data_IF_947182432142
#
_entry.id   IF_947182432142
#
_cell.length_a   1.000
_cell.length_b   1.000
_cell.length_c   1.000
_cell.angle_alpha   90.00
_cell.angle_beta   90.00
_cell.angle_gamma   90.00
#
_symmetry.space_group_name_H-M   'P 1'
#
loop_
_entity.id
_entity.type
_entity.pdbx_description
1 polymer ?
#
# COMPACT_ATOMS: atom_id res chain seq x y z
N UNK A 1 -200.68 -140.05 96.56
CA UNK A 1 -200.92 -138.59 95.74
C UNK A 1 -200.79 -137.32 96.35
N UNK A 2 -199.44 -137.72 97.36
CA UNK A 2 -198.48 -136.10 97.09
C UNK A 2 -197.38 -136.10 96.86
N UNK A 3 -197.01 -136.87 96.11
CA UNK A 3 -195.25 -136.86 95.72
C UNK A 3 -194.95 -135.92 94.79
N UNK A 4 -196.50 -135.70 93.91
CA UNK A 4 -196.49 -135.10 92.56
C UNK A 4 -196.40 -133.33 92.29
N UNK A 5 -196.90 -132.80 93.45
CA UNK A 5 -197.49 -131.48 92.98
C UNK A 5 -195.90 -130.76 93.74
N UNK A 6 -194.85 -131.36 94.90
CA UNK A 6 -194.22 -130.76 95.69
C UNK A 6 -193.08 -130.19 94.41
N UNK A 7 -192.81 -131.18 93.69
CA UNK A 7 -191.34 -131.21 92.27
C UNK A 7 -191.85 -130.06 90.85
N UNK A 8 -193.05 -130.12 90.90
CA UNK A 8 -193.10 -128.81 90.05
C UNK A 8 -193.45 -127.57 90.67
N UNK A 9 -193.33 -126.96 91.92
CA UNK A 9 -193.11 -126.19 92.28
C UNK A 9 -192.07 -125.16 92.28
N UNK A 10 -190.93 -126.40 92.49
CA UNK A 10 -189.60 -125.94 92.77
C UNK A 10 -188.71 -125.42 91.43
N UNK A 11 -189.00 -126.73 90.24
CA UNK A 11 -188.42 -126.56 88.55
C UNK A 11 -189.32 -124.72 88.43
N UNK A 12 -190.56 -124.46 88.64
CA UNK A 12 -190.78 -123.43 88.07
C UNK A 12 -190.02 -122.33 88.79
N UNK A 13 -189.35 -122.18 89.88
CA UNK A 13 -188.70 -121.40 91.21
C UNK A 13 -187.02 -120.88 90.41
N UNK A 14 -186.76 -122.25 90.16
CA UNK A 14 -185.16 -122.41 89.28
C UNK A 14 -185.43 -121.71 87.68
N UNK A 15 -186.41 -122.26 87.36
CA UNK A 15 -186.63 -121.19 86.03
C UNK A 15 -186.85 -120.02 86.28
N UNK A 16 -186.98 -119.27 87.00
CA UNK A 16 -187.94 -117.66 87.37
C UNK A 16 -186.71 -117.21 87.60
N UNK A 17 -185.54 -118.33 88.78
CA UNK A 17 -184.58 -117.49 88.92
C UNK A 17 -183.09 -117.15 87.98
N UNK A 18 -183.43 -118.13 86.66
CA UNK A 18 -181.93 -118.30 85.68
C UNK A 18 -182.43 -117.22 84.86
N UNK A 19 -183.78 -116.84 84.70
CA UNK A 19 -184.35 -116.03 83.71
C UNK A 19 -183.82 -114.42 84.19
N UNK A 20 -184.30 -114.40 85.00
CA UNK A 20 -183.99 -112.71 85.84
C UNK A 20 -182.08 -112.99 85.96
N UNK A 21 -181.46 -113.94 86.11
CA UNK A 21 -179.89 -113.79 85.98
C UNK A 21 -179.27 -113.35 84.33
N UNK A 22 -180.27 -113.75 83.55
CA UNK A 22 -179.43 -114.00 81.94
C UNK A 22 -180.35 -112.42 81.26
N UNK A 23 -181.29 -111.80 82.10
CA UNK A 23 -181.80 -110.45 81.82
C UNK A 23 -180.86 -109.42 82.05
N UNK A 24 -180.05 -109.91 83.63
CA UNK A 24 -179.14 -108.57 84.10
C UNK A 24 -177.94 -109.21 82.94
N UNK A 25 -177.39 -110.33 82.70
CA UNK A 25 -176.06 -110.69 81.97
C UNK A 25 -176.15 -109.92 80.67
N UNK A 26 -177.69 -109.95 80.12
CA UNK A 26 -177.90 -108.90 78.83
C UNK A 26 -177.90 -107.59 78.81
N UNK A 27 -178.39 -106.88 80.14
CA UNK A 27 -177.96 -105.37 80.62
C UNK A 27 -176.66 -105.16 80.44
N UNK A 28 -175.90 -105.99 81.06
CA UNK A 28 -174.57 -105.52 81.41
C UNK A 28 -174.11 -105.75 80.22
N UNK A 29 -173.68 -106.85 79.44
CA UNK A 29 -173.37 -106.67 77.63
C UNK A 29 -173.58 -105.05 76.99
N UNK A 30 -175.02 -104.26 77.26
CA UNK A 30 -175.67 -103.79 76.59
C UNK A 30 -174.44 -102.66 77.29
N UNK A 31 -174.06 -101.87 78.14
CA UNK A 31 -173.60 -101.46 79.35
C UNK A 31 -172.13 -101.46 78.31
N UNK A 32 -171.72 -102.78 77.94
CA UNK A 32 -169.76 -102.68 77.90
C UNK A 32 -169.81 -102.54 76.27
N UNK A 33 -170.95 -102.90 75.60
CA UNK A 33 -171.19 -102.28 74.44
C UNK A 33 -171.43 -101.08 73.84
N UNK A 34 -172.13 -100.37 74.87
CA UNK A 34 -171.92 -98.69 75.19
C UNK A 34 -170.66 -97.89 75.43
N UNK A 35 -169.88 -98.55 76.34
CA UNK A 35 -168.66 -98.02 76.52
C UNK A 35 -167.77 -98.32 75.67
N UNK A 36 -167.63 -99.51 75.14
CA UNK A 36 -166.77 -99.39 73.72
C UNK A 36 -167.02 -99.14 72.69
N UNK A 37 -168.06 -98.27 72.58
CA UNK A 37 -168.81 -97.53 71.16
C UNK A 37 -168.21 -95.86 71.55
N UNK A 38 -168.82 -95.52 72.83
CA UNK A 38 -167.88 -93.83 72.67
C UNK A 38 -166.43 -94.24 73.09
N UNK A 39 -165.86 -95.44 73.88
CA UNK A 39 -164.10 -95.50 73.27
C UNK A 39 -163.58 -95.80 72.06
N UNK A 40 -164.26 -95.83 71.26
CA UNK A 40 -163.85 -96.02 69.62
C UNK A 40 -164.01 -95.03 69.31
N UNK A 41 -164.74 -94.43 69.59
CA UNK A 41 -165.43 -92.73 68.68
C UNK A 41 -164.28 -92.01 68.89
N UNK A 42 -163.98 -91.78 70.52
CA UNK A 42 -162.74 -91.08 71.17
C UNK A 42 -161.78 -91.55 70.59
N UNK A 43 -161.18 -92.84 70.54
CA UNK A 43 -159.48 -93.03 69.32
C UNK A 43 -159.53 -92.86 68.36
N UNK A 44 -161.07 -92.64 67.19
CA UNK A 44 -160.73 -92.06 66.50
C UNK A 44 -160.61 -90.73 66.24
N UNK A 45 -160.74 -89.98 67.02
CA UNK A 45 -160.77 -88.65 66.70
C UNK A 45 -159.41 -87.91 67.27
N UNK A 46 -159.03 -88.92 68.66
CA UNK A 46 -157.31 -88.54 68.46
C UNK A 46 -156.44 -88.94 67.34
N UNK A 47 -157.20 -90.31 66.32
CA UNK A 47 -156.14 -90.51 65.79
C UNK A 47 -156.17 -89.33 64.27
N UNK A 48 -157.27 -88.79 64.25
CA UNK A 48 -157.37 -88.09 63.22
C UNK A 48 -156.94 -86.63 63.59
N UNK A 49 -157.09 -86.01 64.77
CA UNK A 49 -155.76 -85.44 65.14
C UNK A 49 -154.53 -85.28 65.42
N UNK A 50 -154.09 -86.72 65.82
CA UNK A 50 -152.26 -87.10 65.22
C UNK A 50 -151.97 -87.03 63.64
N UNK A 51 -153.20 -87.59 62.49
CA UNK A 51 -153.31 -87.03 61.32
C UNK A 51 -152.94 -85.86 61.01
N UNK A 52 -154.08 -85.22 61.11
CA UNK A 52 -153.28 -83.50 61.11
C UNK A 52 -152.10 -83.13 61.81
N UNK A 53 -151.69 -83.42 62.67
CA UNK A 53 -150.37 -82.66 63.63
C UNK A 53 -149.53 -83.56 62.76
N UNK A 54 -149.61 -85.06 62.60
CA UNK A 54 -148.13 -85.32 61.55
C UNK A 54 -148.27 -84.20 59.90
N UNK A 55 -149.25 -84.23 59.12
CA UNK A 55 -149.36 -83.24 58.24
C UNK A 55 -149.09 -82.12 58.18
N UNK A 56 -148.97 -81.64 59.45
CA UNK A 56 -148.25 -80.25 59.26
C UNK A 56 -146.82 -79.84 59.99
N UNK A 57 -146.34 -81.25 60.81
CA UNK A 57 -145.40 -81.74 60.80
C UNK A 57 -144.54 -82.04 59.03
N UNK A 58 -145.20 -82.72 58.76
CA UNK A 58 -144.31 -82.64 57.08
C UNK A 58 -144.26 -81.49 56.09
N UNK A 59 -145.15 -80.50 56.05
CA UNK A 59 -145.06 -79.78 55.54
C UNK A 59 -144.15 -78.46 56.09
N UNK A 60 -144.13 -78.20 57.34
CA UNK A 60 -142.60 -77.58 57.91
C UNK A 60 -141.58 -78.17 57.76
N UNK A 61 -141.41 -79.58 57.77
CA UNK A 61 -139.84 -79.94 57.43
C UNK A 61 -139.77 -79.89 55.93
N UNK A 62 -140.34 -80.02 54.83
CA UNK A 62 -140.33 -79.77 53.62
C UNK A 62 -140.47 -77.90 53.29
N UNK A 63 -140.57 -77.54 54.08
CA UNK A 63 -140.07 -76.26 54.52
C UNK A 63 -138.80 -75.76 54.82
N UNK A 64 -138.38 -76.35 55.69
CA UNK A 64 -137.09 -76.51 56.61
C UNK A 64 -135.70 -76.84 55.19
N UNK A 65 -136.76 -77.69 54.92
CA UNK A 65 -135.52 -78.64 53.95
C UNK A 65 -135.49 -77.95 52.20
N UNK A 66 -136.32 -77.39 52.69
CA UNK A 66 -136.04 -76.01 50.78
C UNK A 66 -135.33 -75.29 51.52
N UNK A 67 -135.44 -74.15 52.60
CA UNK A 67 -135.04 -73.75 52.94
C UNK A 67 -133.22 -73.61 53.06
N UNK A 68 -133.10 -75.13 53.69
CA UNK A 68 -131.68 -75.75 53.56
C UNK A 68 -131.34 -75.76 52.59
N UNK A 69 -131.61 -76.12 51.75
CA UNK A 69 -131.22 -76.15 50.02
C UNK A 69 -130.73 -74.62 49.67
N UNK A 70 -131.58 -73.70 49.48
CA UNK A 70 -131.22 -72.62 49.47
C UNK A 70 -130.07 -72.05 50.01
N UNK A 71 -130.01 -72.04 51.58
CA UNK A 71 -128.58 -71.85 52.08
C UNK A 71 -127.86 -72.52 51.78
N UNK A 72 -127.67 -73.63 51.50
CA UNK A 72 -126.59 -74.15 50.94
C UNK A 72 -125.89 -73.94 49.19
N UNK A 73 -127.41 -73.32 48.49
CA UNK A 73 -126.47 -72.88 47.33
C UNK A 73 -126.18 -71.44 47.07
N UNK A 74 -126.37 -70.79 48.60
CA UNK A 74 -125.88 -69.32 48.54
C UNK A 74 -124.28 -69.66 49.21
N UNK A 75 -124.68 -70.41 50.22
CA UNK A 75 -122.91 -70.85 50.67
C UNK A 75 -121.93 -70.88 49.82
N UNK A 76 -122.38 -72.07 48.76
CA UNK A 76 -121.80 -72.50 47.42
C UNK A 76 -121.04 -71.34 46.93
N UNK A 77 -122.39 -70.09 46.40
CA UNK A 77 -121.89 -68.89 45.47
C UNK A 77 -121.59 -68.06 46.26
N UNK A 78 -121.15 -67.91 47.78
CA UNK A 78 -120.45 -67.06 48.39
C UNK A 78 -118.72 -67.38 48.12
N UNK A 79 -119.02 -69.36 48.81
CA UNK A 79 -116.99 -69.94 48.59
C UNK A 79 -116.62 -69.64 47.52
N UNK A 80 -117.05 -69.30 46.04
CA UNK A 80 -117.00 -69.32 44.67
C UNK A 80 -116.47 -68.09 44.74
N UNK A 81 -117.29 -66.97 44.99
CA UNK A 81 -116.70 -65.57 45.05
C UNK A 81 -115.64 -65.10 46.03
N UNK A 82 -115.71 -65.88 47.12
CA UNK A 82 -114.18 -65.46 47.91
C UNK A 82 -113.22 -66.30 47.24
N UNK A 83 -112.93 -67.35 46.50
CA UNK A 83 -112.19 -68.48 46.21
C UNK A 83 -111.76 -66.61 45.05
N UNK A 84 -112.55 -66.43 43.77
CA UNK A 84 -112.37 -65.52 42.73
C UNK A 84 -111.41 -64.19 43.37
N UNK A 85 -112.22 -63.77 44.39
CA UNK A 85 -111.48 -62.78 45.13
C UNK A 85 -110.62 -63.18 45.94
N UNK A 86 -109.80 -63.95 45.85
CA UNK A 86 -108.51 -64.82 46.62
C UNK A 86 -107.75 -64.90 45.24
N UNK A 87 -107.77 -65.42 44.52
CA UNK A 87 -107.17 -65.15 42.86
C UNK A 87 -107.05 -63.51 42.77
N UNK A 88 -107.61 -63.32 42.71
CA UNK A 88 -107.52 -61.52 42.40
C UNK A 88 -106.17 -60.54 43.27
N UNK A 89 -106.32 -61.00 44.63
CA UNK A 89 -105.26 -60.28 45.70
C UNK A 89 -104.05 -60.57 45.68
N UNK A 90 -103.88 -62.36 45.05
CA UNK A 90 -103.05 -63.16 45.02
C UNK A 90 -102.12 -62.58 43.39
N UNK A 91 -102.59 -62.04 42.35
CA UNK A 91 -102.73 -61.92 41.23
C UNK A 91 -102.07 -60.06 41.53
N UNK A 92 -102.89 -59.19 42.25
CA UNK A 92 -102.20 -57.87 42.68
C UNK A 92 -101.17 -57.50 43.53
N UNK A 93 -101.14 -58.52 44.51
CA UNK A 93 -99.88 -58.64 44.92
C UNK A 93 -98.29 -59.19 44.80
N UNK A 94 -98.55 -60.23 43.49
CA UNK A 94 -97.36 -60.72 42.45
C UNK A 94 -97.10 -59.16 41.49
N UNK A 95 -98.04 -58.93 41.10
CA UNK A 95 -98.16 -57.58 39.89
C UNK A 95 -97.13 -56.36 40.93
N UNK A 96 -97.81 -56.11 42.43
CA UNK A 96 -97.28 -54.90 43.04
C UNK A 96 -95.41 -55.25 43.87
N UNK A 97 -95.15 -56.76 43.80
CA UNK A 97 -93.68 -57.52 43.89
C UNK A 97 -93.06 -56.50 42.57
N UNK A 98 -93.60 -57.55 41.61
CA UNK A 98 -93.03 -57.10 40.52
C UNK A 98 -92.51 -55.02 40.48
N UNK A 99 -93.59 -54.48 40.15
CA UNK A 99 -93.53 -52.72 40.41
C UNK A 99 -92.40 -53.08 41.51
N UNK A 100 -92.37 -53.29 42.22
CA UNK A 100 -91.40 -52.66 43.74
C UNK A 100 -89.65 -53.58 43.41
N UNK A 101 -89.85 -54.14 42.77
CA UNK A 101 -88.51 -54.89 42.06
C UNK A 101 -87.89 -54.19 41.30
N UNK A 102 -88.88 -53.59 39.80
CA UNK A 102 -88.21 -53.13 38.89
C UNK A 102 -88.05 -51.53 39.51
N UNK A 103 -88.79 -51.03 40.79
CA UNK A 103 -88.40 -49.61 41.35
C UNK A 103 -87.00 -49.30 41.90
N UNK A 104 -87.02 -50.86 42.23
CA UNK A 104 -85.21 -50.91 43.18
C UNK A 104 -84.17 -51.65 42.12
N UNK A 105 -84.69 -52.36 41.05
CA UNK A 105 -83.42 -52.27 40.14
C UNK A 105 -83.20 -50.97 39.07
N UNK A 106 -84.21 -49.91 39.05
CA UNK A 106 -83.52 -48.83 38.30
C UNK A 106 -83.56 -47.20 39.76
N UNK A 107 -83.42 -47.73 40.10
CA UNK A 107 -83.38 -46.92 41.81
C UNK A 107 -81.67 -47.32 41.84
N UNK A 108 -81.09 -48.55 42.01
CA UNK A 108 -79.67 -48.94 41.70
C UNK A 108 -78.94 -48.65 40.99
N UNK A 109 -79.97 -48.46 39.39
CA UNK A 109 -78.92 -48.53 37.99
C UNK A 109 -78.90 -46.69 37.78
N UNK A 110 -79.75 -46.40 38.35
CA UNK A 110 -79.45 -44.55 38.74
C UNK A 110 -78.54 -44.46 39.47
N UNK A 111 -78.12 -44.80 40.35
CA UNK A 111 -77.09 -44.49 41.50
C UNK A 111 -76.01 -44.75 41.12
N UNK A 112 -75.94 -46.23 40.34
CA UNK A 112 -74.64 -46.65 39.84
C UNK A 112 -73.68 -44.89 38.52
N UNK A 113 -75.38 -45.37 37.66
CA UNK A 113 -74.81 -44.36 36.74
C UNK A 113 -74.50 -43.07 37.11
N UNK A 114 -75.11 -42.17 38.53
CA UNK A 114 -74.60 -41.22 39.02
C UNK A 114 -72.91 -41.02 39.68
N UNK A 115 -72.72 -42.10 40.24
CA UNK A 115 -71.30 -42.48 40.84
C UNK A 115 -70.59 -42.23 39.16
N UNK A 116 -71.16 -43.49 38.25
CA UNK A 116 -69.84 -43.08 37.14
C UNK A 116 -69.67 -41.56 36.82
N UNK A 117 -70.87 -40.82 36.49
CA UNK A 117 -70.73 -39.78 36.22
C UNK A 117 -69.98 -38.54 36.90
N UNK A 118 -69.70 -38.42 38.66
CA UNK A 118 -69.37 -38.02 39.52
C UNK A 118 -67.61 -38.34 39.08
N UNK A 119 -67.83 -39.50 39.01
CA UNK A 119 -65.90 -40.15 38.84
C UNK A 119 -65.43 -39.55 37.19
N UNK A 120 -66.38 -39.60 36.45
CA UNK A 120 -65.61 -39.03 35.09
C UNK A 120 -65.86 -37.57 35.19
N UNK A 121 -66.26 -36.91 35.94
CA UNK A 121 -66.39 -35.55 36.21
C UNK A 121 -64.62 -35.18 36.94
N UNK A 122 -64.74 -35.92 38.16
CA UNK A 122 -63.43 -35.27 38.86
C UNK A 122 -62.09 -36.18 37.76
N UNK A 123 -62.30 -37.19 36.94
CA UNK A 123 -60.80 -37.52 35.90
C UNK A 123 -60.74 -36.06 35.02
N UNK A 124 -61.91 -35.69 34.39
CA UNK A 124 -62.00 -34.48 33.85
C UNK A 124 -61.16 -33.41 34.17
N UNK A 125 -61.53 -33.40 35.76
CA UNK A 125 -61.29 -31.98 36.58
C UNK A 125 -59.88 -31.90 37.07
N UNK A 126 -59.28 -33.31 37.40
CA UNK A 126 -58.07 -34.14 37.70
C UNK A 126 -56.88 -33.47 36.08
N UNK A 127 -57.57 -33.96 34.78
CA UNK A 127 -56.70 -34.20 33.77
C UNK A 127 -56.69 -32.97 33.37
N UNK A 128 -57.77 -31.59 33.49
CA UNK A 128 -57.61 -29.94 32.90
C UNK A 128 -56.74 -29.07 34.09
N UNK A 129 -56.89 -29.96 35.34
CA UNK A 129 -55.68 -29.16 36.43
C UNK A 129 -54.34 -29.36 35.66
N UNK A 130 -54.10 -30.53 35.65
CA UNK A 130 -52.94 -30.90 34.86
C UNK A 130 -52.31 -30.49 34.10
N UNK A 131 -53.17 -30.28 32.70
CA UNK A 131 -53.10 -29.82 31.51
C UNK A 131 -52.94 -28.17 31.74
N UNK A 132 -53.23 -27.69 32.11
CA UNK A 132 -53.44 -26.34 32.72
C UNK A 132 -51.99 -25.97 33.69
N UNK A 133 -51.69 -26.84 34.31
CA UNK A 133 -50.29 -27.00 35.52
C UNK A 133 -49.51 -26.72 34.50
N UNK A 134 -49.62 -27.49 33.44
CA UNK A 134 -48.57 -28.49 32.11
C UNK A 134 -48.17 -26.98 31.21
N UNK A 135 -49.26 -26.28 30.99
CA UNK A 135 -49.22 -25.10 30.02
C UNK A 135 -48.59 -23.97 30.71
N UNK A 136 -48.76 -23.44 31.96
CA UNK A 136 -47.92 -22.61 32.58
C UNK A 136 -46.56 -22.60 32.80
N UNK A 137 -46.11 -24.19 32.59
CA UNK A 137 -45.15 -24.11 33.33
C UNK A 137 -43.96 -23.56 32.36
N UNK A 138 -44.77 -24.08 30.46
CA UNK A 138 -44.66 -24.17 29.25
C UNK A 138 -44.07 -22.51 28.81
N UNK A 139 -45.23 -21.77 29.09
CA UNK A 139 -45.54 -20.66 29.61
C UNK A 139 -43.79 -19.47 30.40
N UNK A 140 -44.10 -20.31 31.43
CA UNK A 140 -42.97 -19.91 31.62
C UNK A 140 -41.48 -19.85 31.36
N UNK A 141 -41.15 -21.11 30.64
CA UNK A 141 -40.34 -21.14 29.99
C UNK A 141 -40.00 -20.79 28.96
N UNK A 142 -40.99 -20.39 28.14
CA UNK A 142 -40.98 -19.30 26.82
C UNK A 142 -40.67 -18.07 27.02
N UNK A 143 -41.15 -18.21 28.03
CA UNK A 143 -40.87 -16.77 28.79
C UNK A 143 -39.53 -16.20 29.13
N UNK A 144 -38.53 -16.89 29.75
CA UNK A 144 -37.61 -17.41 29.72
C UNK A 144 -36.44 -17.21 28.58
N UNK A 145 -37.01 -18.30 27.95
CA UNK A 145 -36.40 -18.58 26.64
C UNK A 145 -36.33 -17.03 25.86
N UNK A 146 -37.30 -16.23 25.70
CA UNK A 146 -37.55 -15.28 25.32
C UNK A 146 -36.73 -13.54 25.72
N UNK A 147 -36.57 -14.14 26.92
CA UNK A 147 -35.51 -12.90 27.42
C UNK A 147 -34.22 -13.17 27.72
N UNK A 148 -33.64 -14.50 27.26
CA UNK A 148 -32.12 -15.13 26.92
C UNK A 148 -32.08 -14.35 24.95
N UNK A 149 -32.91 -15.00 24.68
CA UNK A 149 -32.49 -14.68 23.14
C UNK A 149 -32.60 -12.98 23.01
N UNK A 150 -33.82 -12.08 23.72
CA UNK A 150 -33.18 -11.28 23.48
C UNK A 150 -32.09 -9.86 23.63
N UNK A 151 -31.88 -11.03 25.60
CA UNK A 151 -30.20 -10.49 26.05
C UNK A 151 -28.86 -10.77 24.79
N UNK A 152 -29.31 -12.02 24.22
CA UNK A 152 -28.13 -12.48 23.02
C UNK A 152 -28.14 -11.54 21.67
N UNK A 153 -29.37 -11.30 21.60
CA UNK A 153 -29.28 -9.88 20.48
C UNK A 153 -29.04 -8.68 20.94
N UNK A 154 -29.09 -8.11 21.77
CA UNK A 154 -28.42 -6.79 21.86
C UNK A 154 -27.18 -7.18 22.23
N UNK A 155 -26.45 -8.25 22.85
CA UNK A 155 -25.22 -8.58 22.79
C UNK A 155 -24.48 -8.41 21.41
N UNK A 156 -24.88 -9.21 20.46
CA UNK A 156 -24.71 -9.37 19.05
C UNK A 156 -24.70 -7.78 18.58
N UNK A 157 -25.62 -6.73 18.48
CA UNK A 157 -25.69 -5.51 18.25
C UNK A 157 -24.76 -4.73 18.75
N UNK A 158 -24.53 -5.23 20.05
CA UNK A 158 -23.62 -3.98 20.83
C UNK A 158 -22.10 -4.48 20.03
N UNK A 159 -21.69 -5.78 19.99
CA UNK A 159 -20.85 -6.52 18.93
C UNK A 159 -20.48 -5.98 18.05
N UNK A 160 -21.78 -5.77 16.88
CA UNK A 160 -21.61 -5.24 15.54
C UNK A 160 -21.66 -3.65 15.80
N UNK A 161 -22.06 -2.95 16.47
CA UNK A 161 -21.61 -1.28 16.32
C UNK A 161 -20.12 -1.38 16.77
N UNK A 162 -19.28 -2.66 18.11
CA UNK A 162 -17.84 -2.35 17.88
C UNK A 162 -17.19 -2.24 16.69
N UNK A 163 -17.83 -3.17 15.96
CA UNK A 163 -16.66 -3.81 14.66
C UNK A 163 -16.99 -2.83 14.07
N UNK A 164 -18.49 -2.38 13.11
CA UNK A 164 -18.64 -0.87 12.73
C UNK A 164 -17.37 0.06 12.87
N UNK A 165 -17.49 0.42 14.17
CA UNK A 165 -16.67 1.18 14.63
C UNK A 165 -15.30 1.00 14.54
N UNK A 166 -14.58 -0.05 14.82
CA UNK A 166 -13.28 -0.57 14.77
C UNK A 166 -12.98 -0.33 13.02
N UNK A 167 -14.24 -0.73 12.00
CA UNK A 167 -13.89 -0.92 10.61
C UNK A 167 -13.86 0.58 9.59
N UNK A 168 -14.53 1.49 10.48
CA UNK A 168 -14.42 2.59 10.18
C UNK A 168 -12.97 3.25 11.00
N UNK A 169 -12.53 3.22 11.83
CA UNK A 169 -11.23 3.89 11.80
C UNK A 169 -10.48 3.59 11.28
N UNK A 170 -9.91 1.98 11.01
CA UNK A 170 -9.23 1.47 9.91
C UNK A 170 -9.60 1.68 8.56
N UNK A 171 -10.63 2.25 7.56
CA UNK A 171 -10.98 2.98 6.57
C UNK A 171 -9.92 3.91 6.50
N UNK A 172 -10.52 5.27 8.24
CA UNK A 172 -10.05 6.69 8.09
C UNK A 172 -8.38 6.19 8.09
N UNK A 173 -8.08 5.82 8.87
CA UNK A 173 -6.28 5.38 8.81
C UNK A 173 -5.84 4.81 7.29
N UNK A 174 -6.08 4.10 6.78
CA UNK A 174 -5.82 3.61 5.78
C UNK A 174 -5.78 4.56 4.38
N UNK A 175 -7.00 5.92 4.95
CA UNK A 175 -6.94 6.42 3.95
C UNK A 175 -5.82 7.77 4.15
N UNK A 176 -5.78 8.18 5.20
CA UNK A 176 -4.30 8.90 5.59
C UNK A 176 -3.16 8.37 4.83
N UNK A 177 -2.98 6.99 4.88
CA UNK A 177 -1.44 6.64 5.14
C UNK A 177 -1.65 6.61 3.22
N UNK A 178 -2.77 6.19 2.73
CA UNK A 178 -3.12 6.56 1.05
C UNK A 178 -2.50 7.77 0.67
N UNK A 179 -3.12 8.61 1.58
CA UNK A 179 -2.78 9.95 1.27
C UNK A 179 -1.02 10.24 1.57
N UNK A 180 -0.84 9.85 2.62
CA UNK A 180 1.15 10.41 2.90
C UNK A 180 1.66 9.65 1.60
N UNK A 181 1.45 8.64 1.40
CA UNK A 181 1.95 8.03 0.18
C UNK A 181 2.21 8.54 -0.87
N UNK A 182 0.58 8.93 -1.29
CA UNK A 182 0.94 9.90 -2.41
C UNK A 182 1.29 11.20 -2.59
N UNK A 183 1.60 11.76 -1.17
CA UNK A 183 2.60 13.03 -0.82
C UNK A 183 4.05 12.60 -1.17
N UNK A 184 4.31 11.49 -0.34
CA UNK A 184 5.71 11.27 -0.20
C UNK A 184 5.93 10.56 -2.04
N UNK A 185 5.49 10.08 -2.98
CA UNK A 185 5.47 10.19 -3.93
C UNK A 185 5.80 10.95 -4.64
N UNK A 186 5.15 12.18 -4.61
CA UNK A 186 5.27 13.03 -5.80
C UNK A 186 6.36 14.16 -5.56
N UNK A 187 6.93 13.93 -4.25
CA UNK A 187 8.26 14.68 -3.39
C UNK A 187 9.61 13.67 -3.77
N UNK A 188 9.38 12.20 -4.09
CA UNK A 188 10.40 11.66 -4.82
C UNK A 188 10.59 11.97 -6.22
N UNK A 189 8.67 12.10 -7.14
CA UNK A 189 9.03 12.18 -8.55
C UNK A 189 9.64 14.14 -8.72
N UNK A 190 9.59 14.48 -8.20
CA UNK A 190 10.34 15.92 -8.27
C UNK A 190 11.86 16.06 -8.10
N UNK A 191 12.15 14.66 -6.86
CA UNK A 191 13.75 15.18 -6.44
C UNK A 191 14.32 14.20 -7.89
N UNK A 192 13.73 13.19 -8.46
CA UNK A 192 14.29 12.35 -9.39
C UNK A 192 14.37 13.65 -10.88
N UNK A 193 13.53 14.16 -11.41
CA UNK A 193 13.73 15.34 -12.21
C UNK A 193 15.34 16.37 -11.72
N UNK A 194 14.84 17.23 -10.85
CA UNK A 194 16.25 17.61 -10.32
C UNK A 194 17.34 16.69 -10.69
N UNK A 195 17.67 15.41 -10.01
CA UNK A 195 18.49 14.53 -10.30
C UNK A 195 18.76 14.47 -11.74
N UNK A 196 18.30 14.30 -13.07
CA UNK A 196 17.43 14.21 -14.16
C UNK A 196 18.40 15.54 -14.91
N UNK A 197 17.64 16.99 -14.21
CA UNK A 197 18.34 17.79 -14.62
C UNK A 197 19.98 17.79 -14.58
N UNK A 198 20.51 17.44 -13.36
CA UNK A 198 21.98 17.41 -12.68
C UNK A 198 22.66 16.68 -13.87
N UNK A 199 22.05 15.57 -14.09
CA UNK A 199 22.62 14.59 -15.11
C UNK A 199 23.25 14.78 -16.23
N UNK A 200 22.11 15.76 -16.60
CA UNK A 200 21.96 16.42 -18.05
C UNK A 200 23.23 17.37 -18.35
N UNK A 201 23.61 18.40 -17.10
CA UNK A 201 24.19 19.85 -17.21
C UNK A 201 25.90 18.71 -16.93
N UNK A 202 25.66 17.63 -16.02
CA UNK A 202 27.19 17.15 -15.89
C UNK A 202 27.44 16.44 -17.59
N UNK A 203 26.89 15.94 -18.12
CA UNK A 203 27.11 15.15 -19.55
C UNK A 203 27.26 16.68 -20.07
N UNK A 204 26.80 17.70 -20.38
CA UNK A 204 27.16 18.57 -21.00
C UNK A 204 28.23 19.25 -20.77
N UNK A 205 28.75 19.13 -19.68
CA UNK A 205 29.83 19.69 -19.22
C UNK A 205 31.42 18.73 -19.64
N UNK A 206 31.28 17.50 -19.71
CA UNK A 206 31.61 16.02 -19.72
C UNK A 206 32.05 16.29 -21.52
N UNK A 207 30.95 16.95 -22.40
CA UNK A 207 30.72 17.02 -23.81
C UNK A 207 32.15 18.54 -23.83
N UNK A 208 31.91 19.38 -23.32
CA UNK A 208 32.86 20.80 -23.55
C UNK A 208 34.25 19.95 -22.94
N UNK A 209 34.56 19.49 -22.01
CA UNK A 209 35.84 19.25 -21.64
C UNK A 209 36.69 18.36 -22.42
N UNK A 210 35.38 17.39 -23.27
CA UNK A 210 36.22 16.38 -24.07
C UNK A 210 35.98 17.40 -25.54
N UNK A 211 35.62 18.48 -25.75
CA UNK A 211 35.70 19.21 -27.06
C UNK A 211 37.41 19.84 -26.67
N UNK A 212 37.58 20.67 -25.31
CA UNK A 212 38.59 21.41 -25.12
C UNK A 212 39.95 20.38 -25.11
N UNK A 213 39.59 19.42 -24.78
CA UNK A 213 40.63 18.30 -24.49
C UNK A 213 41.10 17.67 -26.13
N UNK A 214 40.35 17.60 -26.80
CA UNK A 214 40.71 17.69 -28.63
C UNK A 214 41.46 18.40 -29.31
N UNK A 215 40.53 20.35 -28.85
CA UNK A 215 41.70 20.97 -29.03
C UNK A 215 42.59 21.13 -28.39
N UNK A 216 43.21 21.54 -27.70
CA UNK A 216 44.21 21.20 -27.00
C UNK A 216 45.39 20.28 -27.35
N UNK A 217 44.49 19.23 -27.96
CA UNK A 217 45.62 18.10 -28.17
C UNK A 217 46.05 18.49 -29.63
N UNK A 218 45.02 19.08 -30.55
CA UNK A 218 45.83 19.69 -31.94
C UNK A 218 46.58 20.36 -31.70
N UNK A 219 46.77 21.26 -30.61
CA UNK A 219 47.39 22.38 -30.92
C UNK A 219 48.96 22.53 -30.33
N UNK A 220 48.85 21.06 -29.85
CA UNK A 220 49.70 20.78 -28.81
C UNK A 220 50.79 19.99 -29.91
N UNK A 221 50.01 19.13 -31.13
CA UNK A 221 50.61 18.52 -32.00
C UNK A 221 51.48 19.64 -33.03
N UNK A 222 50.63 20.59 -33.33
CA UNK A 222 51.01 21.71 -34.01
C UNK A 222 52.01 22.50 -33.43
N UNK A 223 52.19 22.76 -32.15
CA UNK A 223 53.58 23.44 -31.69
C UNK A 223 54.81 22.55 -31.87
N UNK A 224 54.59 20.93 -31.14
CA UNK A 224 55.71 20.02 -31.47
C UNK A 224 56.19 20.21 -33.04
N UNK A 225 55.54 20.33 -34.37
CA UNK A 225 55.83 19.98 -35.62
C UNK A 225 56.71 21.38 -36.10
N UNK A 226 56.31 22.88 -34.99
CA UNK A 226 56.83 23.74 -35.68
C UNK A 226 58.20 24.08 -34.35
N UNK A 227 58.45 23.52 -33.57
CA UNK A 227 59.61 23.41 -32.55
C UNK A 227 60.02 22.46 -33.35
N UNK A 228 60.25 21.63 -33.81
CA UNK A 228 60.93 20.74 -34.93
C UNK A 228 61.96 21.05 -35.79
N UNK A 229 60.91 22.48 -36.42
CA UNK A 229 60.97 23.27 -37.46
C UNK A 229 61.97 24.07 -36.77
N UNK A 230 61.85 24.71 -36.06
CA UNK A 230 63.12 25.99 -35.67
C UNK A 230 63.90 25.06 -35.11
N UNK A 231 63.88 24.02 -34.61
CA UNK A 231 65.51 23.42 -34.05
C UNK A 231 65.87 22.86 -35.33
N UNK A 232 65.75 22.81 -36.52
CA UNK A 232 66.32 22.25 -37.67
C UNK A 232 66.81 23.63 -37.98
N UNK A 233 66.37 24.90 -38.02
CA UNK A 233 66.34 26.27 -38.40
C UNK A 233 67.63 26.58 -37.22
N UNK A 234 67.60 26.67 -36.47
CA UNK A 234 68.59 27.22 -35.31
C UNK A 234 70.14 26.09 -35.80
N UNK A 235 70.00 24.86 -36.28
CA UNK A 235 71.33 24.14 -36.45
C UNK A 235 71.91 24.38 -37.45
N UNK A 236 70.74 24.99 -38.81
CA UNK A 236 71.30 25.03 -39.73
C UNK A 236 72.13 26.98 -40.27
N UNK A 237 71.48 27.89 -39.02
CA UNK A 237 71.74 28.76 -38.95
C UNK A 237 73.35 28.62 -38.03
N UNK A 238 73.42 28.11 -37.16
CA UNK A 238 75.01 27.80 -36.51
C UNK A 238 76.01 27.22 -37.13
N UNK A 239 75.58 26.41 -37.98
CA UNK A 239 76.85 26.03 -39.29
C UNK A 239 76.92 26.84 -40.00
N UNK A 240 76.02 27.54 -40.83
CA UNK A 240 76.38 29.02 -41.43
C UNK A 240 77.05 30.07 -40.94
N UNK A 241 77.28 30.38 -39.70
CA UNK A 241 77.73 31.18 -38.62
C UNK A 241 79.15 30.84 -39.02
N UNK A 242 79.51 29.28 -38.23
CA UNK A 242 81.09 28.86 -38.54
C UNK A 242 81.59 29.07 -39.68
N UNK A 243 80.85 28.44 -40.23
CA UNK A 243 81.46 28.51 -41.47
C UNK A 243 81.75 29.88 -42.39
N UNK A 244 80.76 31.33 -42.12
CA UNK A 244 81.32 32.47 -42.44
C UNK A 244 82.75 33.06 -41.13
N UNK A 245 82.73 32.62 -40.25
CA UNK A 245 83.90 33.01 -39.29
C UNK A 245 84.80 32.25 -39.77
N UNK A 246 84.79 30.68 -40.30
CA UNK A 246 86.19 30.74 -40.93
C UNK A 246 86.85 31.88 -42.19
N UNK A 247 85.36 31.43 -43.21
CA UNK A 247 85.60 32.29 -44.60
C UNK A 247 86.45 33.57 -44.35
N UNK A 248 86.04 34.55 -42.71
CA UNK A 248 86.09 35.83 -42.46
C UNK A 248 87.73 35.50 -42.42
N UNK A 249 88.54 34.69 -41.02
CA UNK A 249 89.63 34.09 -40.61
C UNK A 249 90.31 34.28 -42.34
N UNK A 250 90.08 33.46 -43.11
CA UNK A 250 91.17 32.91 -44.15
C UNK A 250 91.03 34.51 -45.15
N UNK A 251 90.15 35.32 -45.40
CA UNK A 251 90.36 36.31 -46.15
C UNK A 251 91.30 37.45 -45.37
N UNK A 252 90.90 37.43 -44.00
CA UNK A 252 91.91 38.52 -43.33
C UNK A 252 93.64 37.85 -43.39
N UNK A 253 93.31 36.73 -43.18
CA UNK A 253 94.96 36.41 -43.41
C UNK A 253 95.24 36.10 -44.65
N UNK A 254 94.95 36.26 -45.98
CA UNK A 254 95.08 36.82 -47.27
C UNK A 254 95.16 38.18 -47.12
N UNK A 255 94.96 39.30 -46.40
CA UNK A 255 94.89 40.77 -46.54
C UNK A 255 96.23 40.86 -45.87
N UNK A 256 96.52 40.38 -44.63
CA UNK A 256 97.68 40.48 -43.92
C UNK A 256 99.02 40.30 -44.56
N UNK A 257 99.13 38.96 -44.89
CA UNK A 257 99.90 38.41 -46.08
C UNK A 257 100.02 39.24 -47.36
N UNK A 258 99.02 40.04 -48.01
CA UNK A 258 98.92 40.79 -49.39
C UNK A 258 99.92 43.00 -48.22
N UNK A 259 99.32 43.02 -47.27
CA UNK A 259 100.17 44.06 -46.78
C UNK A 259 101.56 43.24 -46.23
N UNK A 260 101.98 42.49 -45.84
CA UNK A 260 103.31 41.90 -45.21
C UNK A 260 103.98 42.23 -46.67
N UNK A 261 103.84 41.99 -48.26
CA UNK A 261 104.42 41.35 -49.14
C UNK A 261 104.56 42.75 -49.55
N UNK A 262 103.48 43.61 -49.98
CA UNK A 262 103.50 44.98 -50.52
C UNK A 262 104.48 46.43 -49.58
N UNK A 263 105.17 46.25 -49.78
CA UNK A 263 106.26 47.59 -49.15
C UNK A 263 106.26 48.70 -49.15
N UNK A 264 106.22 49.40 -48.23
CA UNK A 264 105.99 51.10 -48.62
C UNK A 264 106.25 51.87 -49.23
N UNK A 265 106.39 51.51 -50.63
CA UNK A 265 106.64 51.99 -51.58
C UNK A 265 105.45 53.24 -52.19
N UNK A 266 105.64 53.65 -52.76
CA UNK A 266 104.14 54.82 -53.28
C UNK A 266 104.06 54.18 -54.88
N UNK A 267 103.52 53.07 -54.82
CA UNK A 267 103.37 52.63 -56.92
C UNK A 267 102.01 52.73 -56.67
N UNK A 268 101.11 52.92 -58.06
CA UNK A 268 100.28 52.72 -57.89
C UNK A 268 99.17 52.14 -57.10
N UNK A 269 99.27 50.58 -56.16
CA UNK A 269 98.69 50.31 -55.25
C UNK A 269 100.09 49.74 -54.14
N UNK A 270 99.73 50.15 -53.13
CA UNK A 270 100.88 49.90 -52.22
C UNK A 270 100.39 49.86 -50.72
N UNK A 271 101.11 50.09 -49.39
CA UNK A 271 100.32 50.28 -48.42
C UNK A 271 101.00 52.03 -47.71
N UNK A 272 99.34 52.55 -47.57
CA UNK A 272 99.14 53.77 -46.32
C UNK A 272 99.61 53.10 -45.19
N UNK A 273 100.07 53.63 -44.37
CA UNK A 273 99.96 54.06 -43.26
C UNK A 273 98.63 54.75 -42.45
N UNK A 274 97.61 54.54 -42.50
CA UNK A 274 95.79 55.13 -42.11
C UNK A 274 96.62 56.10 -40.82
N UNK A 275 96.73 57.15 -40.64
CA UNK A 275 97.02 57.90 -39.16
C UNK A 275 98.10 58.72 -39.21
N UNK A 276 99.20 58.71 -40.01
CA UNK A 276 100.38 58.41 -39.70
C UNK A 276 100.83 60.15 -41.07
N UNK A 277 100.82 60.93 -40.33
CA UNK A 277 101.52 62.49 -41.15
C UNK A 277 102.09 62.30 -42.04
N UNK A 278 101.74 62.94 -43.00
CA UNK A 278 103.03 63.67 -43.69
C UNK A 278 103.87 64.29 -43.22
N UNK A 279 105.24 64.17 -43.62
CA UNK A 279 106.15 65.55 -42.80
C UNK A 279 105.80 66.66 -43.94
N UNK A 280 105.72 66.20 -45.10
CA UNK A 280 106.08 67.65 -45.93
C UNK A 280 105.49 68.91 -45.66
N UNK A 281 104.26 69.15 -45.44
CA UNK A 281 103.69 70.07 -44.71
C UNK A 281 104.20 70.88 -43.67
N UNK A 282 104.89 69.77 -42.74
CA UNK A 282 105.41 70.02 -41.73
C UNK A 282 106.79 71.12 -41.67
N UNK A 283 107.88 70.68 -42.82
CA UNK A 283 108.59 71.16 -43.57
C UNK A 283 108.48 72.49 -44.22
N UNK A 284 107.43 72.52 -44.69
CA UNK A 284 107.00 73.76 -45.54
C UNK A 284 106.50 74.95 -44.73
N UNK A 285 105.91 74.47 -43.53
CA UNK A 285 105.51 75.87 -42.68
C UNK A 285 106.35 75.78 -41.24
N UNK A 286 107.53 75.25 -41.31
CA UNK A 286 109.20 75.57 -40.67
C UNK A 286 110.16 76.16 -42.02
N UNK A 287 109.49 76.31 -43.10
CA UNK A 287 110.53 76.99 -43.87
C UNK A 287 110.42 78.62 -43.66
N UNK A 288 109.00 79.19 -43.08
CA UNK A 288 108.37 80.36 -42.82
C UNK A 288 109.08 80.57 -41.79
N UNK A 289 109.14 80.31 -40.66
CA UNK A 289 109.56 80.62 -39.69
C UNK A 289 111.09 80.43 -38.90
N UNK A 290 111.72 79.40 -39.17
CA UNK A 290 113.26 78.56 -39.21
C UNK A 290 114.55 79.20 -40.29
N UNK A 291 115.19 79.40 -39.79
CA UNK A 291 116.66 79.49 -40.66
C UNK A 291 116.57 77.92 -40.99
N UNK A 292 116.96 78.24 -42.50
CA UNK A 292 117.97 76.20 -43.02
C UNK A 292 118.25 75.36 -42.11
N UNK A 293 119.40 76.29 -41.16
CA UNK A 293 120.05 75.28 -40.41
C UNK A 293 119.40 74.40 -39.62
N UNK A 294 118.20 74.41 -39.07
CA UNK A 294 117.17 73.72 -37.71
C UNK A 294 115.86 73.41 -38.56
N UNK A 295 116.00 73.43 -40.12
CA UNK A 295 114.37 73.56 -40.82
C UNK A 295 114.49 71.85 -40.74
N UNK A 296 114.98 71.07 -40.61
CA UNK A 296 114.94 69.21 -40.27
C UNK A 296 114.60 69.06 -38.93
N UNK A 297 115.45 69.66 -38.12
CA UNK A 297 115.09 69.10 -36.60
C UNK A 297 114.07 69.67 -36.18
N UNK A 298 113.24 70.84 -36.50
CA UNK A 298 112.20 71.46 -35.85
C UNK A 298 111.06 70.82 -36.65
N UNK A 299 110.80 70.55 -37.62
CA UNK A 299 110.23 69.96 -38.76
C UNK A 299 109.44 68.71 -38.45
N UNK A 300 110.71 68.00 -38.17
CA UNK A 300 110.03 66.16 -37.28
C UNK A 300 110.05 66.28 -36.26
N UNK A 301 110.74 67.78 -35.49
CA UNK A 301 110.31 67.76 -33.91
C UNK A 301 108.56 68.07 -34.08
N UNK A 302 108.48 69.26 -34.81
CA UNK A 302 106.67 69.16 -34.98
C UNK A 302 105.44 68.31 -35.64
N UNK A 303 106.49 67.83 -36.20
CA UNK A 303 105.37 66.27 -37.23
C UNK A 303 105.56 65.21 -35.93
N UNK A 304 105.73 64.74 -35.36
CA UNK A 304 106.34 63.79 -33.94
C UNK A 304 105.65 64.68 -33.30
N UNK A 305 105.85 65.73 -32.55
CA UNK A 305 104.62 66.65 -31.50
C UNK A 305 103.15 65.90 -31.52
N UNK A 306 102.66 66.69 -33.12
CA UNK A 306 101.11 66.23 -33.60
C UNK A 306 100.95 64.79 -33.52
N UNK A 307 102.10 64.38 -34.50
CA UNK A 307 101.62 62.46 -34.53
C UNK A 307 101.47 62.15 -32.53
N UNK A 308 102.10 61.89 -31.95
CA UNK A 308 101.59 61.83 -30.27
C UNK A 308 100.55 62.28 -30.11
N UNK A 309 100.13 63.58 -30.03
CA UNK A 309 98.66 63.98 -29.37
C UNK A 309 98.11 63.34 -30.54
N UNK A 310 97.75 62.74 -31.82
CA UNK A 310 96.77 62.07 -32.75
C UNK A 310 96.54 60.64 -31.79
N UNK A 311 97.41 60.30 -31.35
CA UNK A 311 97.68 59.11 -30.84
C UNK A 311 97.65 58.85 -29.17
N UNK A 312 97.67 59.56 -28.78
CA UNK A 312 97.18 60.21 -27.32
C UNK A 312 95.59 60.10 -27.13
N UNK A 313 94.94 60.15 -26.04
CA UNK A 313 93.62 60.22 -25.66
C UNK A 313 92.87 61.34 -26.19
N UNK A 314 93.66 62.50 -26.88
CA UNK A 314 93.28 63.40 -27.36
C UNK A 314 91.98 63.02 -28.32
N UNK A 315 90.84 63.62 -28.17
CA UNK A 315 89.30 63.39 -29.05
C UNK A 315 88.89 64.20 -30.16
N UNK A 316 89.30 65.14 -30.68
CA UNK A 316 88.72 66.72 -31.10
C UNK A 316 87.56 66.24 -31.65
N UNK A 317 86.12 65.15 -30.95
CA UNK A 317 85.18 65.17 -32.34
C UNK A 317 83.69 65.34 -31.62
N UNK A 318 82.87 65.89 -31.97
CA UNK A 318 81.72 66.20 -31.77
C UNK A 318 80.60 64.77 -32.44
N UNK A 319 79.66 64.22 -31.69
CA UNK A 319 79.24 63.83 -32.03
C UNK A 319 77.38 64.26 -32.27
N UNK A 320 77.13 64.62 -33.57
CA UNK A 320 76.23 64.92 -34.28
C UNK A 320 74.77 63.81 -34.85
N UNK A 321 73.31 63.80 -34.73
CA UNK A 321 72.61 62.84 -34.96
C UNK A 321 72.00 63.88 -36.10
N UNK A 322 71.96 63.29 -37.18
CA UNK A 322 71.21 63.73 -38.49
C UNK A 322 70.18 62.56 -38.82
N UNK A 323 68.69 63.10 -38.26
CA UNK A 323 67.41 62.40 -39.04
C UNK A 323 67.22 60.98 -38.69
N UNK A 324 67.62 60.26 -37.26
CA UNK A 324 66.79 59.11 -36.57
C UNK A 324 68.04 57.89 -36.52
N UNK A 325 69.00 57.50 -37.40
CA UNK A 325 69.60 56.68 -36.87
C UNK A 325 71.06 56.41 -37.56
N UNK A 326 72.10 57.82 -37.66
CA UNK A 326 73.45 57.59 -37.82
C UNK A 326 73.80 58.40 -36.84
N UNK A 327 75.09 58.32 -35.75
CA UNK A 327 75.86 59.36 -35.10
C UNK A 327 76.89 59.71 -35.73
N UNK A 328 77.08 60.48 -36.51
CA UNK A 328 78.55 61.16 -37.19
C UNK A 328 79.37 61.63 -36.64
N UNK A 329 80.66 61.39 -36.61
CA UNK A 329 81.53 62.12 -35.40
C UNK A 329 82.23 62.75 -36.94
N UNK A 330 81.89 64.10 -36.19
CA UNK A 330 82.48 65.59 -37.18
C UNK A 330 83.50 66.06 -36.30
N UNK A 331 84.74 66.73 -37.07
CA UNK A 331 85.80 67.52 -35.97
C UNK A 331 84.81 68.73 -35.27
N UNK A 332 85.83 68.93 -34.10
CA UNK A 332 85.17 69.95 -33.00
C UNK A 332 86.45 70.95 -34.12
N UNK A 333 85.80 71.68 -34.35
CA UNK A 333 86.60 72.82 -34.84
C UNK A 333 86.89 74.25 -33.94
N UNK A 334 86.13 74.20 -32.80
CA UNK A 334 86.28 74.74 -31.48
C UNK A 334 86.96 74.02 -30.66
N UNK A 335 87.99 72.93 -30.71
CA UNK A 335 88.65 72.75 -30.02
C UNK A 335 90.11 72.98 -30.16
N UNK A 336 90.89 73.80 -28.62
CA UNK A 336 91.64 74.50 -28.36
C UNK A 336 92.95 74.04 -28.80
N UNK A 337 93.31 72.73 -29.24
CA UNK A 337 94.66 72.78 -29.51
C UNK A 337 94.65 72.44 -31.38
N UNK A 338 93.42 72.16 -32.14
CA UNK A 338 93.36 72.43 -33.62
C UNK A 338 93.32 73.61 -33.61
N UNK A 339 92.53 74.54 -32.96
CA UNK A 339 92.42 76.52 -33.40
C UNK A 339 94.09 77.20 -33.01
N UNK A 340 95.09 76.90 -31.82
CA UNK A 340 96.30 76.98 -31.82
C UNK A 340 96.56 76.67 -32.83
N UNK A 341 96.68 75.48 -33.67
CA UNK A 341 97.89 74.59 -34.80
C UNK A 341 97.00 75.41 -35.59
N UNK A 342 95.85 75.69 -36.15
CA UNK A 342 95.69 77.04 -37.56
C UNK A 342 95.94 77.94 -37.31
N UNK A 343 95.98 78.65 -35.91
CA UNK A 343 96.26 80.32 -35.52
C UNK A 343 97.63 80.20 -36.19
N UNK A 344 98.88 79.59 -35.45
CA UNK A 344 100.17 79.19 -34.97
C UNK A 344 100.71 78.68 -36.32
N UNK A 345 100.21 77.97 -36.92
CA UNK A 345 100.96 76.90 -38.17
C UNK A 345 100.26 77.53 -39.41
N UNK A 346 99.31 77.58 -39.61
CA UNK A 346 98.47 77.93 -40.83
C UNK A 346 97.26 76.44 -41.38
N UNK A 347 96.57 76.75 -41.96
CA UNK A 347 95.68 75.90 -42.70
C UNK A 347 96.08 74.39 -43.29
N UNK A 348 97.65 74.49 -43.97
CA UNK A 348 97.39 73.68 -44.33
C UNK A 348 98.34 72.39 -43.78
N UNK A 349 98.54 72.63 -42.31
CA UNK A 349 99.21 71.61 -41.13
C UNK A 349 97.89 71.67 -40.31
N UNK A 350 97.20 72.73 -40.05
CA UNK A 350 95.74 72.06 -39.51
C UNK A 350 94.97 70.94 -40.26
N UNK A 351 94.75 70.97 -41.89
CA UNK A 351 93.92 69.93 -42.62
C UNK A 351 94.75 68.26 -42.80
N UNK A 352 96.43 68.61 -42.16
CA UNK A 352 96.81 67.32 -42.29
C UNK A 352 97.16 66.78 -40.96
N UNK A 353 97.09 67.72 -40.26
CA UNK A 353 96.63 66.57 -38.45
C UNK A 353 94.98 65.99 -38.63
N UNK A 354 94.43 66.94 -39.02
CA UNK A 354 92.77 66.53 -39.08
C UNK A 354 92.49 65.32 -40.11
N UNK A 355 93.24 64.93 -41.34
CA UNK A 355 93.37 64.22 -42.20
C UNK A 355 94.20 62.77 -41.18
N UNK A 356 95.03 62.75 -40.35
CA UNK A 356 95.31 62.15 -39.56
C UNK A 356 94.54 61.84 -38.64
N UNK A 357 93.59 62.46 -38.11
CA UNK A 357 92.94 62.64 -37.02
C UNK A 357 91.61 61.53 -37.71
N UNK A 358 91.13 61.72 -38.46
CA UNK A 358 89.76 60.58 -39.69
C UNK A 358 90.65 59.62 -39.78
N UNK A 359 91.32 59.51 -39.91
CA UNK A 359 92.20 57.97 -40.66
C UNK A 359 92.28 57.01 -39.63
N UNK A 360 93.28 57.72 -38.23
CA UNK A 360 92.53 56.96 -37.25
C UNK A 360 91.63 56.35 -36.73
N UNK A 361 90.58 57.55 -36.83
CA UNK A 361 89.09 57.22 -36.26
C UNK A 361 88.29 56.29 -37.30
N UNK A 362 88.86 56.28 -38.33
CA UNK A 362 88.28 55.07 -39.10
C UNK A 362 88.81 53.86 -38.85
N UNK A 363 90.22 53.40 -39.23
CA UNK A 363 90.50 52.91 -39.30
C UNK A 363 91.35 51.84 -37.85
N UNK A 364 91.11 52.58 -37.07
CA UNK A 364 91.46 52.28 -36.05
C UNK A 364 91.08 52.97 -34.50
N UNK A 365 89.81 53.34 -34.57
CA UNK A 365 89.56 53.57 -33.37
C UNK A 365 89.51 53.60 -31.88
N UNK A 366 90.05 52.08 -31.54
CA UNK A 366 90.45 51.82 -30.01
C UNK A 366 91.49 51.67 -30.36
N UNK A 367 92.50 51.50 -31.33
CA UNK A 367 93.72 51.22 -30.95
C UNK A 367 94.92 52.27 -31.06
N UNK A 368 94.26 53.44 -31.52
CA UNK A 368 95.03 54.90 -31.68
C UNK A 368 96.49 54.99 -31.88
N UNK A 369 96.77 54.02 -32.73
CA UNK A 369 98.07 53.93 -33.48
C UNK A 369 97.83 53.41 -34.83
N UNK A 370 99.29 54.24 -35.82
CA UNK A 370 98.59 53.79 -37.38
C UNK A 370 99.08 52.87 -37.74
N UNK A 371 97.76 52.04 -38.55
CA UNK A 371 97.89 50.93 -39.02
C UNK A 371 97.83 50.78 -40.60
N UNK A 372 98.91 49.98 -41.19
CA UNK A 372 98.86 49.43 -42.52
C UNK A 372 97.48 49.52 -43.24
N UNK A 373 97.26 49.93 -44.81
CA UNK A 373 95.91 49.46 -45.41
C UNK A 373 96.32 49.21 -46.25
N UNK A 374 95.71 48.48 -47.25
CA UNK A 374 95.96 48.34 -48.63
C UNK A 374 95.43 49.68 -49.23
N UNK A 375 96.30 50.40 -50.27
CA UNK A 375 95.78 51.85 -50.56
C UNK A 375 95.97 51.99 -52.19
N UNK A 376 94.83 52.64 -52.85
CA UNK A 376 95.20 52.60 -54.27
C UNK A 376 95.40 54.03 -53.98
N UNK A 377 96.75 54.31 -54.63
CA UNK A 377 96.96 55.63 -54.39
C UNK A 377 96.77 56.64 -55.84
N UNK A 378 96.03 56.12 -56.96
CA UNK A 378 95.70 56.56 -57.63
C UNK A 378 94.67 57.10 -57.66
N UNK A 379 93.76 56.32 -57.45
CA UNK A 379 92.45 56.57 -56.64
C UNK A 379 91.86 57.49 -55.40
N UNK A 380 92.95 57.48 -54.65
CA UNK A 380 93.04 57.86 -53.27
C UNK A 380 91.91 57.29 -52.52
N UNK A 381 91.50 55.74 -52.45
CA UNK A 381 90.74 55.25 -51.49
C UNK A 381 91.30 53.66 -51.21
N UNK A 382 90.46 52.96 -50.16
CA UNK A 382 91.09 51.69 -49.66
C UNK A 382 91.21 50.82 -51.05
N UNK A 383 92.04 49.64 -51.22
CA UNK A 383 92.26 49.24 -51.94
C UNK A 383 91.57 47.01 -52.00
N UNK A 384 90.76 47.40 -52.86
CA UNK A 384 90.21 45.75 -52.61
C UNK A 384 91.53 45.03 -52.41
N UNK A 385 90.96 43.43 -52.24
CA UNK A 385 92.19 42.23 -52.07
C UNK A 385 92.61 41.65 -53.50
N UNK A 386 91.47 42.09 -54.79
CA UNK A 386 91.67 41.39 -56.05
C UNK A 386 92.55 42.51 -56.93
N UNK A 387 92.30 44.05 -56.19
CA UNK A 387 92.78 45.29 -57.03
C UNK A 387 94.27 44.83 -56.61
N UNK A 388 94.77 44.64 -55.13
CA UNK A 388 95.89 44.17 -55.00
C UNK A 388 96.65 43.15 -55.50
N UNK A 389 96.24 42.03 -55.93
CA UNK A 389 96.24 41.32 -56.48
C UNK A 389 97.14 41.12 -57.81
N UNK A 390 95.82 41.50 -58.46
CA UNK A 390 95.77 42.30 -60.34
C UNK A 390 97.37 43.12 -60.28
N UNK A 391 97.53 43.90 -58.95
CA UNK A 391 98.47 44.91 -59.48
C UNK A 391 100.22 43.85 -59.31
N UNK A 392 99.91 42.87 -58.80
CA UNK A 392 101.20 42.31 -58.11
C UNK A 392 101.39 41.62 -59.88
N UNK A 393 100.80 40.78 -59.96
CA UNK A 393 100.83 39.99 -61.42
C UNK A 393 101.01 41.11 -62.70
N UNK A 394 100.38 41.96 -62.63
CA UNK A 394 101.05 43.14 -63.58
C UNK A 394 102.57 43.86 -63.41
N UNK A 395 102.39 43.93 -62.15
CA UNK A 395 104.06 44.16 -61.92
C UNK A 395 105.20 42.94 -62.24
N UNK A 396 104.84 41.70 -62.12
CA UNK A 396 105.61 40.41 -62.19
C UNK A 396 105.77 40.79 -63.64
N UNK A 397 104.57 40.63 -64.36
CA UNK A 397 104.59 40.46 -66.04
C UNK A 397 105.58 41.51 -66.52
N UNK A 398 105.25 42.64 -65.69
CA UNK A 398 106.01 43.89 -66.92
C UNK A 398 107.87 43.63 -66.39
N UNK A 399 108.18 43.03 -65.19
CA UNK A 399 109.54 42.70 -64.95
C UNK A 399 110.34 41.47 -65.30
N UNK A 400 109.30 40.55 -66.34
CA UNK A 400 109.68 39.37 -66.94
C UNK A 400 109.88 40.33 -68.46
N UNK A 401 108.66 41.12 -68.78
CA UNK A 401 109.43 41.91 -69.89
C UNK A 401 110.70 42.39 -70.13
N UNK A 402 111.11 43.28 -68.91
CA UNK A 402 112.54 43.92 -69.05
C UNK A 402 113.64 42.98 -69.19
N UNK A 403 113.27 41.87 -68.09
CA UNK A 403 114.44 40.81 -68.22
C UNK A 403 114.67 40.53 -69.90
N UNK A 404 113.83 40.07 -70.80
CA UNK A 404 113.84 39.43 -72.02
C UNK A 404 114.60 40.65 -73.24
N UNK A 405 114.54 41.96 -72.66
CA UNK A 405 115.03 42.73 -73.38
C UNK A 405 116.53 42.98 -73.29
N UNK A 406 117.09 42.53 -72.15
CA UNK A 406 118.55 42.54 -71.57
C UNK A 406 119.08 41.16 -71.90
N UNK A 407 118.85 40.75 -72.88
CA UNK A 407 119.40 39.19 -73.17
C UNK A 407 119.77 39.59 -74.46
#
# INVERSE_FOLDING_TARGET
MEEELHDLLDIRRKLSEEIYFKNRLLEDSEIVCKQLSTHLKKVMSEKDELLQLINVKDQTMEEMNNKCSELSRDLDKAMDEKNELQQLIDLKDQMSEEMRNRCNELSVALNRAMDEKDELREEMRTMKCSTNNQSLRLCEEIEKLKYEVERQRKEFEEQDKDWQGKSLRLCEENEKLKYDLECQRKELEEQDKDWQGHEDQINLQKHYVTLAKNTLKKELETIEEKTEEVDYWEQQYQLLTVMLRKSNIELEEVRKALVDALGYNRRAIGIKRMGLLDEKPFREACSQKFPDAELDVKSVELCSFWQEQIESDWYPFKITSTNGNFHTREIDEEDEKLRKLKHEWGEKLYETVIRGLLEMTEYNASGRYPVPELWNFKEERKASLKEAIAHILQQLKTQKGKKRQRR
#
